data_IF_569297446152
#
_entry.id   IF_569297446152
#
_cell.length_a   1.000
_cell.length_b   1.000
_cell.length_c   1.000
_cell.angle_alpha   90.00
_cell.angle_beta   90.00
_cell.angle_gamma   90.00
#
_symmetry.space_group_name_H-M   'P 1'
#
loop_
_entity.id
_entity.type
_entity.pdbx_description
1 polymer ?
#
# COMPACT_ATOMS: atom_id res chain seq x y z
N UNK A 1 2.18 36.31 21.09
CA UNK A 1 3.26 36.67 20.58
C UNK A 1 3.05 35.43 19.56
N UNK A 2 2.50 34.92 18.02
CA UNK A 2 2.76 33.94 17.31
C UNK A 2 3.60 33.46 16.73
N UNK A 3 4.22 32.57 17.40
CA UNK A 3 5.66 32.12 16.45
C UNK A 3 4.95 31.53 14.52
N UNK A 4 5.93 32.44 14.10
CA UNK A 4 6.08 31.98 12.47
C UNK A 4 6.79 30.92 12.39
N UNK A 5 6.00 29.59 11.81
CA UNK A 5 7.01 28.26 11.98
C UNK A 5 7.34 29.03 10.18
N UNK A 6 8.80 28.66 10.28
CA UNK A 6 9.28 29.01 9.22
C UNK A 6 9.19 27.89 8.22
N UNK A 7 8.01 27.48 7.56
CA UNK A 7 8.11 26.83 6.22
C UNK A 7 9.29 26.37 5.43
N UNK A 8 10.44 25.47 5.99
CA UNK A 8 11.44 25.01 5.37
C UNK A 8 11.23 24.79 3.92
N UNK A 9 12.12 25.24 3.05
CA UNK A 9 12.82 24.76 1.66
C UNK A 9 12.14 23.97 0.76
N UNK A 10 12.25 22.83 1.91
CA UNK A 10 11.98 21.05 1.60
C UNK A 10 10.34 21.31 1.11
N UNK A 11 9.56 21.66 1.51
CA UNK A 11 7.86 21.64 1.05
C UNK A 11 8.11 22.12 -0.01
N UNK A 12 8.94 22.89 -0.74
CA UNK A 12 8.49 23.89 -1.84
C UNK A 12 9.26 23.34 -2.83
N UNK A 13 10.00 22.29 -2.55
CA UNK A 13 11.05 21.24 -3.56
C UNK A 13 9.89 20.10 -3.82
N UNK A 14 9.83 19.98 -2.90
CA UNK A 14 8.50 18.38 -2.85
C UNK A 14 6.99 19.05 -3.86
N UNK A 15 6.50 20.22 -3.64
CA UNK A 15 5.74 20.60 -4.40
C UNK A 15 6.07 20.65 -5.99
N UNK A 16 7.09 20.77 -6.15
CA UNK A 16 7.52 21.29 -7.53
C UNK A 16 7.61 19.77 -8.13
N UNK A 17 7.95 18.83 -7.38
CA UNK A 17 8.38 17.62 -7.50
C UNK A 17 6.90 16.79 -8.33
N UNK A 18 5.80 17.22 -7.06
CA UNK A 18 4.13 16.49 -7.21
C UNK A 18 3.91 17.35 -8.60
N UNK A 19 3.74 18.38 -9.00
CA UNK A 19 2.95 19.22 -10.52
C UNK A 19 4.01 18.10 -11.25
N UNK A 20 5.31 18.29 -11.42
CA UNK A 20 6.13 17.46 -12.53
C UNK A 20 5.92 16.27 -12.72
N UNK A 21 5.08 15.18 -11.61
CA UNK A 21 4.92 13.86 -11.78
C UNK A 21 3.57 14.19 -12.55
N UNK A 22 2.62 14.86 -12.21
CA UNK A 22 1.13 15.17 -12.56
C UNK A 22 1.07 15.51 -14.05
N UNK A 23 2.23 16.62 -14.69
CA UNK A 23 2.44 16.85 -16.15
C UNK A 23 2.46 15.44 -16.99
N UNK A 24 3.79 14.83 -16.35
CA UNK A 24 4.51 13.30 -17.07
C UNK A 24 3.03 12.43 -16.99
N UNK A 25 2.04 12.74 -15.84
CA UNK A 25 1.15 11.34 -15.86
C UNK A 25 -0.05 12.41 -17.07
N UNK A 26 -0.15 13.56 -17.40
CA UNK A 26 -1.30 13.77 -18.04
C UNK A 26 -0.90 13.62 -19.28
N UNK A 27 0.40 13.63 -20.18
CA UNK A 27 0.95 13.98 -21.64
C UNK A 27 1.11 12.27 -21.82
N UNK A 28 1.28 11.18 -20.68
CA UNK A 28 2.10 10.16 -20.98
C UNK A 28 0.73 9.59 -22.00
N UNK A 29 1.28 8.47 -23.17
CA UNK A 29 0.58 7.83 -23.70
C UNK A 29 -0.09 7.02 -22.68
N UNK A 30 0.81 6.04 -22.51
CA UNK A 30 0.40 5.13 -21.74
C UNK A 30 1.22 5.02 -20.24
N UNK A 31 0.91 4.41 -19.13
CA UNK A 31 1.33 4.18 -17.65
C UNK A 31 1.14 2.67 -17.32
N UNK A 32 2.62 2.61 -17.00
CA UNK A 32 2.88 1.39 -16.10
C UNK A 32 2.93 1.78 -14.37
N UNK A 33 1.89 0.83 -13.56
CA UNK A 33 2.31 1.10 -12.46
C UNK A 33 2.88 -0.46 -11.75
N UNK A 34 3.85 -0.32 -11.25
CA UNK A 34 5.13 -1.43 -10.20
C UNK A 34 4.21 -1.20 -8.56
N UNK A 35 3.63 -1.55 -8.34
CA UNK A 35 3.36 -1.25 -6.84
C UNK A 35 4.36 -2.12 -6.01
N UNK A 36 4.95 -1.50 -5.06
CA UNK A 36 5.55 -2.46 -4.44
C UNK A 36 5.03 -2.23 -3.06
N UNK A 37 5.97 -3.08 -1.95
CA UNK A 37 5.41 -3.18 -0.22
C UNK A 37 4.91 -1.85 0.02
N UNK A 38 5.68 -0.51 -0.16
CA UNK A 38 5.87 0.94 0.18
C UNK A 38 4.41 1.46 -0.03
N UNK A 39 3.61 0.98 -0.83
CA UNK A 39 2.74 1.46 -1.59
C UNK A 39 1.76 1.02 -0.39
N UNK A 40 1.13 -0.15 -0.35
CA UNK A 40 0.72 -0.72 1.21
C UNK A 40 1.21 0.35 2.66
N UNK A 41 2.39 0.56 2.36
CA UNK A 41 3.00 1.18 3.82
C UNK A 41 2.63 2.30 4.21
N UNK A 42 2.19 3.29 2.73
CA UNK A 42 1.72 4.92 2.92
C UNK A 42 0.43 4.96 3.23
N UNK A 43 -0.01 3.54 2.53
CA UNK A 43 -2.01 3.44 3.09
C UNK A 43 -2.21 2.86 4.43
N UNK A 44 -1.19 2.65 5.20
CA UNK A 44 -0.99 2.13 6.15
C UNK A 44 -1.08 1.00 6.73
N UNK A 45 -0.82 -0.05 5.55
CA UNK A 45 -0.58 -1.28 6.02
C UNK A 45 0.56 -1.39 6.68
N UNK A 46 1.42 -1.42 7.91
CA UNK A 46 2.45 -1.92 8.11
C UNK A 46 2.51 -3.25 8.31
N UNK A 47 4.05 -4.15 7.99
CA UNK A 47 4.46 -4.96 8.29
C UNK A 47 4.71 -5.54 9.67
N UNK A 48 5.20 -4.32 10.71
CA UNK A 48 6.61 -4.20 11.40
C UNK A 48 5.35 -3.64 12.66
N UNK A 49 5.99 -4.00 13.98
CA UNK A 49 5.22 -2.78 15.24
C UNK A 49 4.47 -3.51 15.80
N UNK A 50 3.06 -2.75 16.33
CA UNK A 50 2.18 -2.93 17.48
C UNK A 50 0.92 -4.40 16.66
N UNK A 51 0.82 -4.03 15.35
CA UNK A 51 0.31 -4.94 14.45
C UNK A 51 0.77 -6.27 14.36
N UNK A 52 2.14 -6.50 14.26
CA UNK A 52 3.11 -7.87 14.15
C UNK A 52 3.03 -8.42 15.60
N UNK A 53 3.45 -7.39 16.85
CA UNK A 53 3.22 -8.14 17.83
C UNK A 53 1.84 -7.93 18.69
N UNK A 54 1.04 -7.83 18.43
CA UNK A 54 -0.32 -8.18 18.88
C UNK A 54 -0.87 -9.39 17.83
N UNK A 55 -0.68 -9.68 16.73
CA UNK A 55 -0.97 -10.55 15.78
C UNK A 55 0.04 -11.94 15.83
N UNK A 56 1.27 -11.48 16.48
CA UNK A 56 2.20 -12.63 16.30
C UNK A 56 3.14 -12.74 17.36
N UNK A 57 2.79 -12.45 18.28
CA UNK A 57 4.14 -11.85 19.39
C UNK A 57 4.85 -13.65 19.75
N UNK A 58 3.84 -14.42 19.76
CA UNK A 58 3.46 -16.30 19.68
C UNK A 58 5.16 -16.95 18.61
N UNK A 59 4.73 -16.33 17.48
CA UNK A 59 5.67 -17.08 16.57
C UNK A 59 6.80 -16.32 16.71
N UNK A 60 7.10 -14.79 16.62
CA UNK A 60 7.96 -13.91 17.11
C UNK A 60 8.96 -14.79 18.41
N UNK A 61 8.31 -14.89 19.15
CA UNK A 61 8.89 -15.75 20.43
C UNK A 61 9.67 -16.72 19.96
N UNK A 62 9.19 -17.82 19.51
CA UNK A 62 9.31 -18.91 18.70
C UNK A 62 10.59 -19.03 18.05
N UNK A 63 10.38 -18.16 16.80
CA UNK A 63 11.05 -17.88 15.29
C UNK A 63 12.62 -16.55 15.49
N UNK A 64 12.02 -15.96 16.33
CA UNK A 64 12.68 -14.68 16.20
C UNK A 64 12.38 -13.76 15.09
N UNK A 65 11.53 -13.64 14.11
CA UNK A 65 11.15 -12.96 13.00
C UNK A 65 10.99 -11.89 13.36
N UNK A 66 11.16 -10.90 13.16
CA UNK A 66 10.79 -8.84 13.67
C UNK A 66 9.38 -8.35 12.81
N UNK A 67 8.96 -9.37 11.98
CA UNK A 67 7.91 -8.74 11.21
C UNK A 67 6.80 -10.08 10.17
N UNK A 68 5.84 -9.40 9.94
CA UNK A 68 4.74 -10.15 9.26
C UNK A 68 5.24 -10.53 7.75
N UNK A 69 5.92 -10.03 7.08
CA UNK A 69 6.58 -10.14 5.73
C UNK A 69 7.68 -11.20 5.50
N UNK A 70 8.90 -11.23 7.07
CA UNK A 70 9.73 -12.21 7.03
C UNK A 70 8.85 -13.61 7.57
N UNK A 71 8.12 -13.68 8.41
CA UNK A 71 7.54 -14.67 8.67
C UNK A 71 6.98 -15.50 7.78
N UNK A 72 6.25 -14.79 6.66
CA UNK A 72 5.45 -15.54 5.67
C UNK A 72 6.20 -16.28 4.92
N UNK A 73 7.74 -16.12 4.88
CA UNK A 73 9.10 -16.95 4.18
C UNK A 73 9.50 -17.66 5.17
N UNK A 74 9.22 -17.69 6.40
CA UNK A 74 10.05 -18.51 7.43
C UNK A 74 10.39 -19.93 7.31
N UNK A 75 11.03 -20.77 7.28
CA UNK A 75 10.78 -22.25 7.07
C UNK A 75 10.64 -22.79 8.83
N UNK A 76 9.23 -22.63 8.53
CA UNK A 76 8.60 -23.40 9.83
C UNK A 76 9.06 -25.24 10.39
N UNK A 77 9.25 -25.35 11.31
CA UNK A 77 9.57 -26.73 11.58
C UNK A 77 8.19 -27.51 10.85
N UNK A 78 7.28 -27.57 10.97
CA UNK A 78 5.95 -28.24 10.61
C UNK A 78 5.14 -27.51 9.36
N UNK A 79 4.04 -28.49 8.51
CA UNK A 79 3.51 -27.65 7.83
C UNK A 79 2.40 -26.51 8.72
N UNK A 80 1.49 -27.87 9.44
CA UNK A 80 0.86 -27.21 10.42
C UNK A 80 1.24 -25.45 11.32
N UNK A 81 2.25 -25.72 11.59
CA UNK A 81 2.56 -24.10 11.91
C UNK A 81 2.55 -23.26 11.18
N UNK A 82 3.10 -23.48 9.74
CA UNK A 82 3.43 -23.11 8.21
C UNK A 82 1.65 -22.20 8.36
N UNK A 83 0.93 -23.37 8.19
CA UNK A 83 -0.68 -23.23 8.03
C UNK A 83 -1.25 -22.04 8.89
N UNK A 84 -0.42 -22.53 10.17
CA UNK A 84 -1.36 -21.40 11.27
C UNK A 84 -0.74 -20.18 11.06
N UNK A 85 0.18 -19.73 10.63
CA UNK A 85 0.93 -18.66 10.89
C UNK A 85 0.31 -17.87 9.58
N UNK A 86 -0.10 -18.64 8.40
CA UNK A 86 -0.84 -18.01 7.09
C UNK A 86 -1.91 -17.85 7.09
N UNK A 87 -3.02 -18.58 7.97
CA UNK A 87 -4.06 -18.63 8.76
C UNK A 87 -4.63 -17.13 8.96
N UNK A 88 -3.74 -16.58 9.91
CA UNK A 88 -3.78 -15.46 10.53
C UNK A 88 -3.45 -14.61 9.89
N UNK A 89 -2.51 -14.88 8.77
CA UNK A 89 -1.77 -13.29 8.02
C UNK A 89 -3.04 -13.31 7.40
N UNK A 90 -3.76 -13.90 6.84
CA UNK A 90 -5.03 -13.88 6.00
C UNK A 90 -5.74 -13.24 6.44
N UNK A 91 -6.28 -13.96 7.49
CA UNK A 91 -7.41 -12.88 8.54
C UNK A 91 -7.05 -11.47 8.77
N UNK A 92 -5.47 -11.16 8.82
CA UNK A 92 -5.25 -9.85 9.44
C UNK A 92 -5.15 -8.63 8.09
N UNK A 93 -4.54 -9.19 7.08
CA UNK A 93 -4.41 -8.84 5.99
C UNK A 93 -5.81 -8.39 5.20
N UNK A 94 -6.42 -8.99 4.84
CA UNK A 94 -7.82 -9.21 4.53
C UNK A 94 -8.96 -8.92 4.99
N UNK A 95 -9.67 -9.65 5.96
CA UNK A 95 -10.69 -9.24 6.86
C UNK A 95 -10.45 -8.09 8.20
N UNK A 96 -9.91 -8.47 9.22
CA UNK A 96 -9.44 -7.75 9.99
C UNK A 96 -9.30 -6.12 10.03
N UNK A 97 -8.45 -6.25 8.84
CA UNK A 97 -7.77 -4.47 9.09
C UNK A 97 -9.17 -3.66 8.83
N UNK A 98 -8.87 -2.50 9.56
CA UNK A 98 -10.30 -1.78 9.33
C UNK A 98 -9.92 -0.63 8.14
N UNK A 99 -8.69 -0.74 7.75
CA UNK A 99 -7.88 0.07 6.74
C UNK A 99 -8.43 -0.31 5.06
N UNK A 100 -8.78 -1.80 5.21
CA UNK A 100 -9.32 -2.62 3.94
C UNK A 100 -10.93 -1.95 3.87
N UNK A 101 -11.62 -1.70 4.98
CA UNK A 101 -13.09 -0.92 4.92
C UNK A 101 -12.71 0.90 4.58
N UNK A 102 -11.74 1.21 5.16
CA UNK A 102 -11.76 2.40 3.97
C UNK A 102 -10.91 2.91 3.08
N UNK A 103 -11.74 2.44 2.00
CA UNK A 103 -11.06 2.78 0.77
C UNK A 103 -9.89 4.37 0.69
N UNK A 104 -8.63 4.06 0.92
CA UNK A 104 -7.89 5.42 0.77
C UNK A 104 -7.91 5.45 -0.68
N UNK A 105 -7.45 7.26 -0.15
CA UNK A 105 -8.32 8.24 -1.72
C UNK A 105 -7.23 7.94 -2.64
N UNK A 106 -5.97 7.13 -2.62
CA UNK A 106 -5.18 6.76 -3.40
C UNK A 106 -5.72 5.60 -4.79
N UNK A 107 -5.96 4.67 -3.29
CA UNK A 107 -6.97 3.25 -4.33
C UNK A 107 -8.25 3.70 -4.94
N UNK A 108 -8.84 4.95 -4.54
CA UNK A 108 -9.77 4.97 -5.50
C UNK A 108 -9.60 5.96 -6.28
N UNK A 109 -8.53 6.94 -6.43
CA UNK A 109 -7.96 7.77 -7.69
C UNK A 109 -7.46 6.66 -8.88
N UNK A 110 -6.62 5.69 -8.36
CA UNK A 110 -6.07 5.04 -9.32
C UNK A 110 -7.63 3.86 -10.25
N UNK A 111 -8.37 3.14 -8.98
CA UNK A 111 -9.25 2.45 -9.72
C UNK A 111 -10.42 3.68 -10.93
N UNK A 112 -10.40 5.09 -10.69
CA UNK A 112 -11.40 6.12 -11.27
C UNK A 112 -10.04 6.24 -12.88
N UNK A 113 -8.95 5.96 -12.60
CA UNK A 113 -8.07 6.54 -13.72
C UNK A 113 -8.32 5.20 -15.05
N UNK A 114 -8.25 4.09 -14.07
CA UNK A 114 -8.49 2.68 -15.01
C UNK A 114 -9.49 2.34 -15.49
N UNK A 115 -10.72 3.42 -14.69
CA UNK A 115 -12.37 3.25 -15.23
C UNK A 115 -12.67 4.27 -16.58
N UNK A 116 -11.89 5.74 -16.27
CA UNK A 116 -11.59 6.72 -17.71
C UNK A 116 -11.49 6.17 -18.65
N UNK A 117 -10.25 4.96 -18.69
CA UNK A 117 -9.66 5.35 -19.63
C UNK A 117 -10.69 3.82 -20.56
N UNK A 118 -10.96 2.96 -19.66
CA UNK A 118 -11.97 1.90 -20.49
C UNK A 118 -13.11 2.45 -21.32
N UNK A 119 -13.56 3.93 -20.41
CA UNK A 119 -14.62 4.37 -21.15
C UNK A 119 -14.32 5.41 -22.68
N UNK A 120 -13.16 5.94 -22.05
CA UNK A 120 -12.28 6.41 -23.18
C UNK A 120 -12.39 5.63 -24.77
N UNK A 121 -11.61 3.95 -24.42
CA UNK A 121 -11.80 2.84 -25.59
C UNK A 121 -12.81 2.11 -26.07
N UNK A 122 -13.97 2.09 -25.14
CA UNK A 122 -15.51 1.79 -25.42
C UNK A 122 -15.57 2.79 -26.35
N UNK A 123 -15.58 4.14 -26.22
CA UNK A 123 -16.45 5.24 -27.50
C UNK A 123 -15.18 5.72 -28.62
N UNK A 124 -14.17 4.97 -28.82
CA UNK A 124 -13.39 5.08 -29.92
C UNK A 124 -14.09 3.73 -30.72
N UNK A 125 -14.50 2.74 -30.06
CA UNK A 125 -14.98 1.12 -30.63
C UNK A 125 -16.35 1.05 -31.44
N UNK A 126 -17.38 2.13 -30.71
CA UNK A 126 -18.44 2.41 -31.33
C UNK A 126 -18.26 3.59 -31.88
N UNK A 127 -17.57 3.64 -32.52
CA UNK A 127 -17.45 4.91 -33.77
C UNK A 127 -17.62 3.93 -35.16
N UNK A 128 -17.63 2.89 -35.86
CA UNK A 128 -18.12 2.27 -36.39
C UNK A 128 -18.89 1.87 -36.98
#
# INVERSE_FOLDING_TARGET
MFSKIWTKQSTKESFNKIEQLKEKIEEADTIIIGPGAGLSTSAGFTYTGDRFTKCFSDFQKKYGFQDMYSGGFYPFESFEEHWAYWSRYIGEVRWLSKKVQNKNYIFRKIDSMQNKRLYKNLFSVLKY
#
